data_IF_622564669475
#
_entry.id   IF_622564669475
#
_cell.length_a   1.000
_cell.length_b   1.000
_cell.length_c   1.000
_cell.angle_alpha   90.00
_cell.angle_beta   90.00
_cell.angle_gamma   90.00
#
_symmetry.space_group_name_H-M   'P 1'
#
loop_
_entity.id
_entity.type
_entity.pdbx_description
1 polymer ?
#
# COMPACT_ATOMS: atom_id res chain seq x y z
N UNK A 1 13.73 4.63 0.91
CA UNK A 1 13.68 4.37 -0.52
C UNK A 1 14.41 5.53 -1.06
N UNK A 2 15.57 5.04 -1.69
CA UNK A 2 16.20 6.68 -2.32
C UNK A 2 15.96 6.72 -3.77
N UNK A 3 16.50 7.81 -4.40
CA UNK A 3 15.83 8.45 -5.47
C UNK A 3 15.82 7.94 -6.74
N UNK A 4 17.12 6.90 -6.88
CA UNK A 4 17.36 5.71 -7.59
C UNK A 4 16.29 4.88 -8.03
N UNK A 5 15.34 4.32 -7.05
CA UNK A 5 14.31 3.60 -6.79
C UNK A 5 13.15 4.31 -7.12
N UNK A 6 12.65 5.21 -6.82
CA UNK A 6 11.58 6.27 -7.22
C UNK A 6 11.55 6.28 -8.70
N UNK A 7 12.60 6.85 -9.42
CA UNK A 7 12.72 6.73 -10.83
C UNK A 7 12.68 5.16 -11.56
N UNK A 8 12.82 4.56 -10.68
CA UNK A 8 13.03 3.06 -11.76
C UNK A 8 11.28 2.91 -11.43
N UNK A 9 11.05 3.01 -10.41
CA UNK A 9 9.33 2.53 -10.17
C UNK A 9 8.40 3.67 -10.78
N UNK A 10 8.63 5.19 -11.69
CA UNK A 10 8.32 5.81 -12.50
C UNK A 10 7.90 5.38 -14.08
N UNK A 11 9.53 4.95 -13.84
CA UNK A 11 9.42 4.01 -15.51
C UNK A 11 8.76 2.80 -15.46
N UNK A 12 9.05 1.87 -14.74
CA UNK A 12 8.08 1.41 -14.59
C UNK A 12 6.52 0.94 -14.95
N UNK A 13 5.61 1.84 -13.96
CA UNK A 13 4.61 2.35 -14.01
C UNK A 13 4.32 3.17 -15.33
N UNK A 14 5.10 3.90 -16.00
CA UNK A 14 4.98 4.61 -17.26
C UNK A 14 4.78 2.80 -18.49
N UNK A 15 5.63 2.41 -18.32
CA UNK A 15 6.06 1.24 -19.51
C UNK A 15 5.30 -0.21 -19.20
N UNK A 16 4.39 -0.57 -18.15
CA UNK A 16 3.80 -1.41 -17.19
C UNK A 16 2.28 -1.63 -18.42
N UNK A 17 1.43 -0.49 -18.66
CA UNK A 17 0.49 -0.96 -19.63
C UNK A 17 -1.06 -1.04 -18.54
N UNK A 18 -0.25 -1.05 -17.45
CA UNK A 18 -0.91 -1.51 -16.11
C UNK A 18 -0.97 -0.42 -15.17
N UNK A 19 -2.48 -0.22 -14.40
CA UNK A 19 -2.62 0.52 -13.24
C UNK A 19 -1.47 0.67 -12.77
N UNK A 20 -0.76 1.83 -12.18
CA UNK A 20 0.74 2.11 -11.67
C UNK A 20 0.48 1.85 -10.20
N UNK A 21 1.62 1.38 -9.61
CA UNK A 21 1.67 0.81 -8.66
C UNK A 21 2.56 1.79 -6.92
N UNK A 22 2.93 3.10 -8.18
CA UNK A 22 3.62 3.89 -7.05
C UNK A 22 2.57 4.28 -6.25
N UNK A 23 1.09 4.59 -6.03
CA UNK A 23 0.66 4.63 -4.98
C UNK A 23 0.19 4.18 -3.87
N UNK A 24 0.57 2.77 -4.14
CA UNK A 24 0.48 1.65 -3.12
C UNK A 24 1.90 1.78 -2.65
N UNK A 25 2.71 1.76 -3.13
CA UNK A 25 4.41 1.86 -2.71
C UNK A 25 4.01 3.00 -1.35
N UNK A 26 3.75 4.43 -2.01
CA UNK A 26 3.63 5.14 -1.60
C UNK A 26 2.58 5.16 -0.35
N UNK A 27 1.24 4.64 -0.04
CA UNK A 27 0.80 4.47 0.87
C UNK A 27 1.18 3.11 1.70
N UNK A 28 1.89 2.97 1.56
CA UNK A 28 3.04 1.77 2.80
C UNK A 28 3.79 2.43 3.38
N UNK A 29 4.73 3.25 2.75
CA UNK A 29 6.19 3.87 3.24
C UNK A 29 5.01 4.99 3.98
N UNK A 30 4.67 6.63 3.86
CA UNK A 30 4.39 6.76 4.36
C UNK A 30 3.17 6.10 5.93
N UNK A 31 2.50 5.24 5.55
CA UNK A 31 1.90 5.09 6.57
C UNK A 31 2.36 4.10 7.84
N UNK A 32 3.86 3.10 7.31
CA UNK A 32 4.54 2.78 8.35
C UNK A 32 5.38 4.32 8.56
N UNK A 33 5.78 4.98 8.17
CA UNK A 33 6.64 6.13 8.89
C UNK A 33 5.89 6.84 9.63
N UNK A 34 4.24 7.33 9.55
CA UNK A 34 3.65 7.98 10.92
C UNK A 34 2.94 6.96 11.60
N UNK A 35 2.84 5.97 11.15
CA UNK A 35 1.59 4.60 12.51
C UNK A 35 2.86 3.93 12.44
N UNK A 36 3.98 3.22 12.06
CA UNK A 36 4.28 2.61 12.21
C UNK A 36 4.06 0.87 11.69
N UNK A 37 4.62 0.02 11.95
CA UNK A 37 4.37 -1.39 11.00
C UNK A 37 2.59 -2.54 11.44
N UNK A 38 2.31 -1.84 13.02
CA UNK A 38 1.35 -2.12 12.96
C UNK A 38 -0.03 -1.46 12.59
N UNK A 39 -0.33 -0.13 12.40
CA UNK A 39 -0.79 0.79 11.35
C UNK A 39 -0.87 0.36 10.18
N UNK A 40 0.38 0.07 9.45
CA UNK A 40 0.41 -0.39 7.81
C UNK A 40 -0.23 -1.72 7.66
N UNK A 41 -0.31 -2.97 8.46
CA UNK A 41 -0.74 -3.93 8.84
C UNK A 41 -2.18 -4.06 9.07
N UNK A 42 -2.84 -2.86 10.14
CA UNK A 42 -3.97 -2.65 10.13
C UNK A 42 -4.91 -2.01 8.91
N UNK A 43 -3.83 -0.88 8.30
CA UNK A 43 -4.48 -0.31 7.23
C UNK A 43 -4.93 -1.54 5.86
N UNK A 44 -4.09 -2.06 5.95
CA UNK A 44 -4.19 -3.14 4.39
C UNK A 44 -5.58 -4.33 5.12
N UNK A 45 -5.33 -4.56 6.06
CA UNK A 45 -6.75 -5.55 6.75
C UNK A 45 -8.01 -4.61 6.58
N UNK A 46 -7.78 -3.48 6.74
CA UNK A 46 -9.31 -3.02 6.82
C UNK A 46 -9.47 -2.40 4.85
N UNK A 47 -8.48 -2.06 4.64
CA UNK A 47 -8.78 -2.10 3.12
C UNK A 47 -9.30 -3.24 1.85
N UNK A 48 -8.38 -4.26 3.11
CA UNK A 48 -8.97 -6.02 2.51
C UNK A 48 -10.50 -6.38 2.67
N UNK A 49 -10.50 -6.32 3.87
CA UNK A 49 -12.10 -6.26 4.25
C UNK A 49 -13.24 -5.47 3.59
N UNK A 50 -12.79 -4.05 3.46
CA UNK A 50 -13.80 -2.96 2.55
C UNK A 50 -13.89 -3.59 1.24
N UNK A 51 -13.11 -4.25 0.64
CA UNK A 51 -12.92 -4.21 -0.94
C UNK A 51 -13.63 -6.03 -1.28
N UNK A 52 -13.25 -6.56 -0.07
CA UNK A 52 -14.04 -8.24 -0.03
C UNK A 52 -15.01 -7.96 0.34
N UNK A 53 -15.65 -7.31 0.88
CA UNK A 53 -16.85 -7.65 1.29
C UNK A 53 -16.97 -7.91 2.95
N UNK A 54 -15.78 -8.73 3.30
CA UNK A 54 -15.83 -9.51 4.28
C UNK A 54 -15.25 -8.72 5.36
N UNK A 55 -16.24 -8.75 6.55
CA UNK A 55 -15.95 -7.83 7.66
C UNK A 55 -15.95 -8.81 9.18
N UNK A 56 -15.80 -10.16 8.84
CA UNK A 56 -15.50 -11.12 9.83
C UNK A 56 -13.73 -11.09 10.13
N UNK A 57 -12.86 -10.09 9.23
CA UNK A 57 -11.43 -9.71 9.28
C UNK A 57 -11.51 -8.65 10.10
N UNK A 58 -12.25 -7.47 10.50
CA UNK A 58 -12.17 -6.80 11.16
C UNK A 58 -12.56 -6.57 12.96
N UNK A 59 -13.07 -8.01 12.89
CA UNK A 59 -12.99 -8.37 14.22
C UNK A 59 -11.97 -8.33 15.10
N UNK A 60 -11.66 -7.48 15.93
CA UNK A 60 -10.36 -8.01 16.90
C UNK A 60 -10.68 -8.67 18.19
N UNK A 61 -10.01 -9.86 17.96
CA UNK A 61 -9.82 -10.89 18.89
C UNK A 61 -8.96 -10.35 20.33
#
# INVERSE_FOLDING_TARGET
>A
MDIEEINALEEEDKNSGKAPRAQYVLAEQVTRLVHGEEGLVAAKRITECLFSGSLSALERS
#
